data_IF_857342616775
#
_entry.id   IF_857342616775
#
_cell.length_a   1.000
_cell.length_b   1.000
_cell.length_c   1.000
_cell.angle_alpha   90.00
_cell.angle_beta   90.00
_cell.angle_gamma   90.00
#
_symmetry.space_group_name_H-M   'P 1'
#
loop_
_entity.id
_entity.type
_entity.pdbx_description
1 polymer ?
#
# COMPACT_ATOMS: atom_id res chain seq x y z
N UNK A 1 -47.35 28.03 22.16
CA UNK A 1 -47.70 29.14 21.16
C UNK A 1 -46.93 28.33 19.56
N UNK A 2 -47.87 27.54 18.71
CA UNK A 2 -47.34 27.04 17.45
C UNK A 2 -48.08 28.08 16.45
N UNK A 3 -46.71 29.19 16.80
CA UNK A 3 -46.95 29.95 15.12
C UNK A 3 -47.13 28.94 14.47
N UNK A 4 -47.72 29.26 13.21
CA UNK A 4 -47.78 28.47 12.04
C UNK A 4 -46.59 28.98 11.13
N UNK A 5 -45.63 28.17 11.22
CA UNK A 5 -44.34 28.26 10.30
C UNK A 5 -44.60 28.08 8.90
N UNK A 6 -44.69 29.60 8.14
CA UNK A 6 -45.36 29.20 6.54
C UNK A 6 -44.04 29.21 6.12
N UNK A 7 -43.73 27.98 5.85
CA UNK A 7 -42.22 26.98 5.50
C UNK A 7 -41.78 27.70 3.99
N UNK A 8 -42.10 28.52 3.58
CA UNK A 8 -42.62 29.67 2.60
C UNK A 8 -40.88 29.25 1.41
N UNK A 9 -40.87 29.41 0.24
CA UNK A 9 -40.12 28.97 -0.89
C UNK A 9 -38.64 29.39 -0.61
N UNK A 10 -37.97 29.99 0.34
CA UNK A 10 -37.20 29.92 0.66
C UNK A 10 -36.22 28.68 1.77
N UNK A 11 -37.06 27.92 2.06
CA UNK A 11 -36.74 26.26 2.19
C UNK A 11 -36.83 25.05 1.55
N UNK A 12 -37.42 25.57 0.22
CA UNK A 12 -37.52 24.66 -0.75
C UNK A 12 -36.27 23.87 -1.50
N UNK A 13 -35.40 24.44 -0.89
CA UNK A 13 -33.64 24.22 -1.14
C UNK A 13 -33.58 22.91 -0.33
N UNK A 14 -33.56 23.28 0.92
CA UNK A 14 -33.72 22.01 1.68
C UNK A 14 -34.15 20.46 1.51
N UNK A 15 -35.61 20.83 0.34
CA UNK A 15 -36.02 19.78 0.45
C UNK A 15 -35.10 19.25 -1.22
N UNK A 16 -34.43 20.07 -2.01
CA UNK A 16 -33.58 19.83 -2.76
C UNK A 16 -32.21 18.87 -2.20
N UNK A 17 -32.02 18.96 -1.30
CA UNK A 17 -31.05 18.41 -0.34
C UNK A 17 -31.57 17.01 -0.41
N UNK A 18 -30.76 16.03 -1.15
CA UNK A 18 -30.95 14.53 -0.80
C UNK A 18 -30.67 14.01 0.60
N UNK A 19 -31.41 13.16 1.48
CA UNK A 19 -31.43 12.77 2.04
C UNK A 19 -30.99 13.81 3.04
N UNK A 20 -31.85 14.24 3.42
CA UNK A 20 -32.02 15.35 4.77
C UNK A 20 -32.85 14.66 6.39
N UNK A 21 -31.80 14.55 7.55
CA UNK A 21 -31.86 13.96 8.76
C UNK A 21 -32.43 15.43 9.76
N UNK A 22 -33.75 15.09 10.02
CA UNK A 22 -33.57 16.67 11.13
C UNK A 22 -33.16 15.83 12.52
N UNK A 23 -32.12 16.76 13.14
CA UNK A 23 -31.28 16.58 14.65
C UNK A 23 -32.36 16.84 15.28
N UNK A 24 -33.09 16.59 16.68
CA UNK A 24 -33.93 17.08 17.41
C UNK A 24 -33.50 16.81 18.64
N UNK A 25 -32.29 17.00 19.80
CA UNK A 25 -32.27 16.57 20.87
C UNK A 25 -31.20 14.88 20.46
N UNK A 26 -30.19 14.87 19.73
CA UNK A 26 -29.63 13.62 19.56
C UNK A 26 -28.75 13.38 20.62
N UNK A 27 -29.23 11.99 20.88
CA UNK A 27 -28.45 11.04 21.76
C UNK A 27 -27.72 10.83 21.65
N UNK A 28 -26.05 10.08 21.82
CA UNK A 28 -25.24 10.46 22.10
C UNK A 28 -24.28 8.64 20.94
N UNK A 29 -25.67 7.74 21.56
CA UNK A 29 -25.35 6.97 20.75
C UNK A 29 -26.34 6.57 19.50
N UNK A 30 -26.50 7.26 18.55
CA UNK A 30 -27.60 7.60 17.38
C UNK A 30 -26.06 7.59 16.88
N UNK A 31 -25.43 6.60 15.84
CA UNK A 31 -24.38 6.66 15.33
C UNK A 31 -25.23 7.39 13.80
N UNK A 32 -24.53 8.64 13.51
CA UNK A 32 -24.93 9.45 12.34
C UNK A 32 -24.26 8.99 11.16
N UNK A 33 -25.21 8.78 10.00
CA UNK A 33 -25.10 8.10 9.07
C UNK A 33 -23.58 8.98 7.62
N UNK A 34 -23.31 8.15 7.77
CA UNK A 34 -22.65 9.18 6.45
C UNK A 34 -22.89 9.66 5.59
N UNK A 35 -22.39 10.74 4.61
CA UNK A 35 -23.01 11.38 3.94
C UNK A 35 -24.70 12.04 3.51
N UNK A 36 -25.37 12.13 4.88
CA UNK A 36 -26.42 12.67 5.55
C UNK A 36 -26.23 14.40 5.39
N UNK A 37 -27.36 15.11 4.79
CA UNK A 37 -27.77 16.45 5.39
C UNK A 37 -28.13 16.75 6.17
N UNK A 38 -27.94 17.76 7.43
CA UNK A 38 -28.43 17.53 8.72
C UNK A 38 -28.96 19.22 8.91
N UNK A 39 -30.41 18.82 9.28
CA UNK A 39 -31.01 20.55 9.98
C UNK A 39 -31.26 20.08 11.85
N UNK A 40 -30.59 20.95 12.15
CA UNK A 40 -30.76 21.43 13.62
C UNK A 40 -31.71 22.43 13.88
N UNK A 41 -32.32 22.42 14.59
CA UNK A 41 -33.35 23.45 15.05
C UNK A 41 -33.26 23.80 16.73
N UNK A 42 -32.75 25.08 17.05
CA UNK A 42 -32.41 25.40 18.37
C UNK A 42 -32.93 26.56 18.93
N UNK A 43 -33.67 27.20 19.73
CA UNK A 43 -33.86 28.13 20.24
C UNK A 43 -32.95 28.98 21.11
N UNK A 44 -31.84 28.26 21.40
CA UNK A 44 -30.66 28.75 22.21
C UNK A 44 -29.64 28.19 22.07
N UNK A 45 -28.18 28.99 21.73
CA UNK A 45 -27.01 28.72 21.28
C UNK A 45 -26.78 27.69 22.88
N UNK A 46 -27.19 27.84 23.63
CA UNK A 46 -26.41 27.51 25.13
C UNK A 46 -26.85 25.76 24.60
N UNK A 47 -27.79 25.24 23.92
CA UNK A 47 -28.22 24.21 23.13
C UNK A 47 -27.40 23.49 22.96
N UNK A 48 -26.51 24.02 21.97
CA UNK A 48 -25.38 23.48 20.88
C UNK A 48 -24.54 22.66 21.49
N UNK A 49 -24.24 22.77 23.46
CA UNK A 49 -22.99 22.03 23.66
C UNK A 49 -23.48 20.19 23.30
N UNK A 50 -24.11 20.18 22.94
CA UNK A 50 -24.56 18.42 22.64
C UNK A 50 -23.28 17.94 21.62
N UNK A 51 -23.49 19.45 20.75
CA UNK A 51 -22.61 19.04 19.61
C UNK A 51 -21.19 18.67 20.05
N UNK A 52 -20.48 18.68 21.16
CA UNK A 52 -19.06 18.94 21.55
C UNK A 52 -19.18 17.11 21.88
N UNK A 53 -20.57 16.44 21.90
CA UNK A 53 -20.43 15.14 22.34
C UNK A 53 -20.29 14.49 20.84
N UNK A 54 -20.68 14.75 20.12
CA UNK A 54 -21.06 14.08 18.92
C UNK A 54 -19.71 14.69 17.95
N UNK A 55 -18.68 15.50 18.49
CA UNK A 55 -17.48 15.97 17.32
C UNK A 55 -16.86 14.92 16.66
N UNK A 56 -17.07 13.81 17.18
CA UNK A 56 -15.94 12.73 16.20
C UNK A 56 -17.21 11.75 15.57
N UNK A 57 -18.26 11.63 15.66
CA UNK A 57 -19.57 10.79 15.15
C UNK A 57 -20.37 11.40 14.43
N UNK A 58 -19.78 12.73 13.98
CA UNK A 58 -20.04 13.51 12.49
C UNK A 58 -19.42 13.43 11.11
N UNK A 59 -20.77 13.00 10.52
CA UNK A 59 -19.68 13.27 9.17
C UNK A 59 -19.27 15.18 8.74
N UNK A 60 -18.03 15.15 8.61
CA UNK A 60 -17.32 16.92 8.75
C UNK A 60 -18.03 17.23 7.47
N UNK A 61 -18.18 16.71 6.07
CA UNK A 61 -18.16 16.68 4.52
C UNK A 61 -19.94 16.90 4.48
N UNK A 62 -20.96 16.91 5.83
CA UNK A 62 -22.32 16.91 5.35
C UNK A 62 -22.61 18.19 5.97
N UNK A 63 -24.00 18.60 5.19
CA UNK A 63 -24.19 19.78 5.27
C UNK A 63 -25.12 19.99 6.47
N UNK A 64 -24.95 21.27 7.66
CA UNK A 64 -25.72 21.25 8.46
C UNK A 64 -26.17 22.99 8.04
N UNK A 65 -28.00 23.32 8.21
CA UNK A 65 -28.49 23.94 8.53
C UNK A 65 -29.08 23.91 10.18
N UNK A 66 -28.43 25.15 10.38
CA UNK A 66 -28.75 25.19 12.25
C UNK A 66 -29.97 26.54 11.52
N UNK A 67 -30.64 26.27 12.11
CA UNK A 67 -32.23 27.37 12.62
C UNK A 67 -32.25 27.90 14.14
N UNK A 68 -31.97 29.20 13.99
CA UNK A 68 -31.87 29.69 15.32
C UNK A 68 -32.82 30.82 15.51
N UNK A 69 -33.67 30.93 16.97
CA UNK A 69 -34.82 32.51 16.51
C UNK A 69 -33.92 33.92 17.11
N UNK A 70 -34.17 34.71 16.85
CA UNK A 70 -33.04 36.16 17.90
C UNK A 70 -31.90 35.92 18.12
N UNK A 71 -30.89 35.69 17.22
CA UNK A 71 -29.80 35.51 17.26
C UNK A 71 -28.77 37.05 16.60
N UNK A 72 -28.45 37.25 17.89
CA UNK A 72 -27.38 38.36 17.67
C UNK A 72 -26.10 38.32 16.21
N UNK A 73 -25.87 39.12 15.71
CA UNK A 73 -24.22 39.47 15.05
C UNK A 73 -23.65 38.62 15.74
N UNK A 74 -22.96 38.67 16.73
CA UNK A 74 -22.23 38.61 17.87
C UNK A 74 -22.10 36.49 18.27
N UNK A 75 -23.47 36.37 18.63
CA UNK A 75 -23.85 35.06 19.11
C UNK A 75 -23.47 34.21 17.54
N UNK A 76 -23.92 34.64 16.35
CA UNK A 76 -23.49 34.07 14.94
C UNK A 76 -22.39 33.55 14.80
N UNK A 77 -21.56 34.79 15.21
CA UNK A 77 -20.21 34.11 15.26
C UNK A 77 -19.58 33.45 15.81
N UNK A 78 -19.96 33.55 17.32
CA UNK A 78 -19.63 32.42 18.24
C UNK A 78 -20.21 31.06 17.68
N UNK A 79 -21.23 31.37 17.13
CA UNK A 79 -21.43 29.89 16.68
C UNK A 79 -20.69 29.28 15.48
N UNK A 80 -20.21 29.88 14.50
CA UNK A 80 -19.60 29.33 13.57
C UNK A 80 -18.08 29.38 14.35
N UNK A 81 -17.58 30.10 14.66
CA UNK A 81 -16.17 29.29 15.65
C UNK A 81 -16.26 28.12 16.21
N UNK A 82 -17.71 27.92 17.21
CA UNK A 82 -17.78 26.68 18.16
C UNK A 82 -18.03 25.54 16.87
N UNK A 83 -18.42 25.63 15.66
CA UNK A 83 -18.75 24.87 14.62
C UNK A 83 -17.44 24.26 14.16
N UNK A 84 -16.45 25.62 13.98
CA UNK A 84 -15.11 25.54 13.74
C UNK A 84 -14.45 24.37 14.10
N UNK A 85 -14.34 24.56 15.62
CA UNK A 85 -13.47 24.34 16.70
C UNK A 85 -13.93 22.62 16.91
N UNK A 86 -15.09 22.23 16.62
CA UNK A 86 -16.12 21.23 16.53
C UNK A 86 -15.69 20.52 14.86
N UNK A 87 -14.78 20.95 13.78
CA UNK A 87 -14.55 20.62 12.88
C UNK A 87 -15.73 20.49 11.52
N UNK A 88 -16.95 21.09 12.24
CA UNK A 88 -18.42 21.41 11.06
C UNK A 88 -18.14 22.41 10.42
N UNK A 89 -17.77 22.24 9.22
CA UNK A 89 -16.96 23.43 8.04
C UNK A 89 -18.55 23.35 7.37
N UNK A 90 -19.36 23.01 7.15
CA UNK A 90 -20.32 23.48 6.13
C UNK A 90 -21.58 23.46 6.45
N UNK A 91 -21.75 24.22 7.11
CA UNK A 91 -22.69 25.32 7.91
C UNK A 91 -23.03 26.37 7.45
N UNK A 92 -24.69 26.50 7.47
CA UNK A 92 -25.63 27.53 7.33
C UNK A 92 -26.43 27.76 8.59
N UNK A 93 -26.31 29.52 8.38
CA UNK A 93 -27.19 29.67 9.80
C UNK A 93 -28.39 30.37 9.20
N UNK A 94 -29.57 29.63 9.60
CA UNK A 94 -31.17 30.53 9.20
C UNK A 94 -31.47 31.28 10.71
N UNK A 95 -31.16 33.05 10.40
CA UNK A 95 -31.59 33.46 11.50
C UNK A 95 -33.26 34.54 11.27
N UNK A 96 -34.65 33.38 10.69
CA UNK A 96 -35.33 34.08 10.30
C UNK A 96 -35.22 35.33 9.67
N UNK A 97 -34.60 35.73 8.82
CA UNK A 97 -34.86 37.03 8.18
C UNK A 97 -33.80 36.86 6.63
N UNK A 98 -32.37 36.12 6.87
CA UNK A 98 -32.10 35.85 6.24
C UNK A 98 -30.83 34.59 6.09
N UNK A 99 -30.54 33.61 5.22
CA UNK A 99 -29.03 32.98 5.64
C UNK A 99 -27.81 33.85 5.61
N UNK A 100 -27.41 33.07 6.71
CA UNK A 100 -26.05 33.64 6.86
C UNK A 100 -25.24 32.02 6.86
N UNK A 101 -24.43 33.41 6.45
CA UNK A 101 -23.32 31.85 6.15
C UNK A 101 -21.67 32.46 6.04
N UNK A 102 -20.28 31.94 6.34
CA UNK A 102 -19.54 31.86 6.60
C UNK A 102 -18.02 30.99 5.54
N UNK A 103 -17.01 31.74 4.85
CA UNK A 103 -16.25 31.06 4.33
C UNK A 103 -14.75 31.35 4.91
N UNK A 104 -14.54 29.71 5.69
CA UNK A 104 -13.36 29.98 6.37
C UNK A 104 -11.95 30.52 5.78
N UNK A 105 -12.07 29.99 4.36
CA UNK A 105 -10.54 29.69 3.73
C UNK A 105 -10.14 30.80 3.02
N UNK A 106 -11.54 31.71 3.09
CA UNK A 106 -11.33 33.12 2.23
C UNK A 106 -10.25 33.98 2.85
N UNK A 107 -9.49 34.86 1.94
CA UNK A 107 -8.77 35.81 2.08
C UNK A 107 -8.96 36.61 3.40
N UNK A 108 -10.07 36.88 4.03
CA UNK A 108 -10.38 37.64 4.71
C UNK A 108 -10.44 37.29 6.30
N UNK A 109 -11.16 35.56 6.02
CA UNK A 109 -11.16 35.34 7.50
C UNK A 109 -9.63 34.88 7.77
N UNK A 110 -8.79 34.76 7.27
CA UNK A 110 -7.64 34.01 7.56
C UNK A 110 -7.34 32.66 7.74
N UNK A 111 -7.95 32.02 7.02
CA UNK A 111 -8.16 30.20 7.17
C UNK A 111 -8.80 29.90 8.64
N UNK A 112 -9.69 30.46 9.32
CA UNK A 112 -10.73 30.29 9.96
C UNK A 112 -10.57 30.90 11.42
N UNK A 113 -9.64 31.72 11.68
CA UNK A 113 -8.76 32.40 12.81
C UNK A 113 -9.97 33.26 12.40
N UNK A 114 -10.63 34.41 12.30
CA UNK A 114 -12.09 35.23 11.70
C UNK A 114 -12.90 34.88 11.58
N UNK A 115 -14.08 35.17 12.16
CA UNK A 115 -15.46 34.95 10.89
C UNK A 115 -16.12 36.24 10.54
N UNK A 116 -15.65 36.18 9.33
CA UNK A 116 -16.71 37.43 8.32
C UNK A 116 -18.00 36.56 7.71
N UNK A 117 -18.93 37.04 8.39
CA UNK A 117 -19.94 36.30 8.12
C UNK A 117 -20.56 37.35 6.57
N UNK A 118 -21.12 36.28 5.63
CA UNK A 118 -21.68 36.30 4.75
C UNK A 118 -23.19 36.86 4.54
N UNK A 119 -24.24 37.53 4.88
CA UNK A 119 -24.98 37.44 4.68
C UNK A 119 -25.75 37.58 2.66
N UNK A 120 -26.75 37.19 2.39
CA UNK A 120 -27.24 37.61 0.56
C UNK A 120 -26.56 36.69 -0.16
N UNK A 121 -26.06 35.36 0.23
CA UNK A 121 -25.82 34.24 -0.55
C UNK A 121 -26.34 33.70 -1.61
N UNK A 122 -26.54 33.99 -2.91
CA UNK A 122 -27.66 33.01 -3.51
C UNK A 122 -27.00 31.31 -3.23
N UNK A 123 -26.78 31.22 -2.94
CA UNK A 123 -26.39 29.67 -2.60
C UNK A 123 -25.26 29.90 -1.44
N UNK A 124 -25.58 29.62 -0.48
CA UNK A 124 -25.22 29.77 1.29
C UNK A 124 -24.18 28.65 1.12
N UNK A 125 -24.00 27.43 0.43
CA UNK A 125 -23.51 26.51 0.85
C UNK A 125 -22.58 26.12 -0.44
N UNK A 126 -22.02 27.58 -1.51
CA UNK A 126 -21.46 27.28 -2.28
C UNK A 126 -19.89 27.41 -2.12
N UNK A 127 -18.71 27.06 -2.82
CA UNK A 127 -17.43 27.02 -2.38
C UNK A 127 -17.11 27.27 -0.79
N UNK A 128 -17.81 26.34 0.09
CA UNK A 128 -17.23 26.38 1.47
C UNK A 128 -15.83 25.48 1.58
N UNK A 129 -15.72 24.71 0.67
CA UNK A 129 -14.41 23.56 0.23
C UNK A 129 -14.03 24.79 -0.99
N UNK A 130 -12.97 25.33 -0.93
CA UNK A 130 -12.65 26.21 -2.06
C UNK A 130 -11.91 25.55 -2.48
N UNK A 131 -11.83 25.75 -4.22
CA UNK A 131 -10.36 24.84 -4.97
C UNK A 131 -9.16 25.98 -4.85
N UNK A 132 -9.10 26.67 -3.66
CA UNK A 132 -7.32 27.37 -3.77
C UNK A 132 -7.67 27.98 -2.01
N UNK A 133 -6.92 27.57 -1.58
CA UNK A 133 -6.74 28.05 0.16
C UNK A 133 -6.11 28.87 0.33
N UNK A 134 -5.37 30.30 -1.04
CA UNK A 134 -5.43 31.31 -0.52
C UNK A 134 -3.93 31.64 0.74
N UNK A 135 -2.97 30.71 0.51
CA UNK A 135 -2.01 30.79 1.22
C UNK A 135 -1.78 29.93 2.99
N UNK A 136 -2.99 29.35 3.43
CA UNK A 136 -3.46 28.64 4.31
C UNK A 136 -2.23 28.42 5.36
N UNK A 137 -1.79 28.48 6.45
CA UNK A 137 -0.81 28.17 6.90
C UNK A 137 -1.29 26.27 7.33
N UNK A 138 -0.71 25.92 6.85
CA UNK A 138 -0.88 23.89 7.17
C UNK A 138 0.42 23.38 8.06
N UNK A 139 0.03 22.98 9.14
CA UNK A 139 1.38 22.02 9.60
C UNK A 139 1.12 20.25 9.36
N UNK A 140 2.31 20.06 8.69
CA UNK A 140 2.04 18.65 8.31
C UNK A 140 3.48 17.83 9.17
N UNK A 141 2.74 16.38 9.82
CA UNK A 141 3.47 15.45 10.27
C UNK A 141 3.69 14.30 9.48
N UNK A 142 4.45 13.65 9.43
CA UNK A 142 4.80 12.47 9.10
C UNK A 142 5.39 11.20 9.59
N UNK A 143 5.11 9.90 9.26
CA UNK A 143 5.92 9.05 10.05
C UNK A 143 7.45 8.91 9.51
N UNK A 144 8.03 8.45 10.37
CA UNK A 144 9.65 8.05 9.82
C UNK A 144 9.54 6.41 9.01
N UNK A 145 9.01 6.88 7.58
CA UNK A 145 8.95 5.48 6.96
C UNK A 145 9.84 5.74 5.79
N UNK A 146 11.38 4.68 5.84
CA UNK A 146 12.09 5.14 5.02
C UNK A 146 11.65 4.84 3.53
N UNK A 147 10.63 4.01 3.31
CA UNK A 147 9.99 4.46 1.88
C UNK A 147 9.33 5.33 1.41
N UNK A 148 9.00 6.39 2.19
CA UNK A 148 8.28 7.32 1.84
C UNK A 148 8.61 8.57 1.53
N UNK A 149 9.49 8.80 2.85
CA UNK A 149 10.21 10.25 3.12
C UNK A 149 11.62 9.72 3.71
N UNK A 150 12.34 10.35 4.02
CA UNK A 150 13.98 10.66 4.07
C UNK A 150 14.26 11.06 5.44
N UNK A 151 14.52 10.09 6.00
CA UNK A 151 15.19 10.05 7.65
C UNK A 151 16.53 9.95 7.97
N UNK A 152 17.15 10.99 8.51
CA UNK A 152 16.82 12.04 9.13
C UNK A 152 16.55 13.44 7.90
N UNK A 153 15.26 14.26 7.97
CA UNK A 153 14.22 14.71 6.92
C UNK A 153 15.63 15.80 6.26
N UNK A 154 15.54 15.39 4.56
CA UNK A 154 16.33 16.36 4.01
C UNK A 154 15.16 17.23 3.17
N UNK A 155 16.02 18.27 3.27
CA UNK A 155 15.01 19.12 2.25
C UNK A 155 15.12 19.23 1.17
N UNK A 156 16.26 18.92 0.63
CA UNK A 156 16.65 18.82 -0.80
C UNK A 156 16.04 17.60 -1.38
N UNK A 157 16.15 16.58 -1.03
CA UNK A 157 15.58 15.34 -1.03
C UNK A 157 14.08 14.99 -0.15
N UNK A 158 13.42 15.85 0.28
CA UNK A 158 12.28 15.01 1.31
C UNK A 158 11.64 13.20 1.06
N UNK A 159 11.96 12.79 0.02
CA UNK A 159 10.89 11.51 -0.35
C UNK A 159 9.84 11.64 -1.27
N UNK A 160 8.81 11.08 -1.56
CA UNK A 160 8.22 10.92 -2.56
C UNK A 160 6.63 11.71 -2.10
N UNK A 161 6.49 11.10 -0.59
CA UNK A 161 5.42 12.11 0.01
C UNK A 161 5.01 12.94 0.16
N UNK A 162 6.46 14.11 0.61
CA UNK A 162 6.34 15.57 0.81
C UNK A 162 6.71 15.93 -0.49
N UNK A 163 7.06 15.33 -1.65
CA UNK A 163 7.09 16.16 -3.31
C UNK A 163 5.68 16.16 -3.79
N UNK A 164 4.87 15.16 -3.56
CA UNK A 164 3.08 14.95 -3.72
C UNK A 164 2.65 15.89 -3.01
N UNK A 165 2.40 16.23 -1.96
CA UNK A 165 2.05 16.64 -1.08
C UNK A 165 2.56 18.73 -1.35
N UNK A 166 3.83 19.25 -1.68
CA UNK A 166 4.17 19.99 -2.23
C UNK A 166 3.48 20.15 -3.00
N UNK A 167 3.47 19.54 -4.32
CA UNK A 167 2.59 19.29 -5.80
C UNK A 167 1.26 20.39 -5.33
N UNK A 168 0.09 19.10 -4.84
CA UNK A 168 -1.39 19.39 -4.06
C UNK A 168 -1.60 20.90 -3.14
N UNK A 169 -0.54 21.16 -2.41
CA UNK A 169 -0.09 22.28 -1.67
C UNK A 169 -0.18 23.40 -3.25
N UNK A 170 0.73 23.51 -3.99
CA UNK A 170 1.25 24.52 -4.84
C UNK A 170 -0.13 24.83 -5.77
N UNK A 171 -0.58 23.54 -6.26
CA UNK A 171 -2.09 23.62 -6.77
C UNK A 171 -3.56 24.34 -6.11
N UNK A 172 -3.34 23.73 -4.88
CA UNK A 172 -4.74 24.59 -4.17
C UNK A 172 -3.87 25.39 -3.48
N UNK A 173 -3.14 26.48 -3.60
CA UNK A 173 -2.36 27.46 -2.81
C UNK A 173 -2.31 27.70 -0.88
N UNK A 174 -1.87 26.34 -0.75
CA UNK A 174 -1.75 26.24 0.49
C UNK A 174 -0.21 26.55 0.99
N UNK A 175 0.19 26.86 2.45
CA UNK A 175 1.47 27.31 2.86
C UNK A 175 1.91 25.93 3.66
N UNK A 176 2.74 25.19 3.49
CA UNK A 176 2.75 24.11 4.34
C UNK A 176 3.84 24.24 4.75
N UNK A 177 4.44 23.68 6.30
CA UNK A 177 5.41 23.93 6.96
C UNK A 177 5.23 21.83 7.64
N UNK A 178 6.56 21.55 7.34
CA UNK A 178 6.72 20.15 7.41
C UNK A 178 7.76 20.26 9.40
N UNK A 179 7.07 18.98 10.21
CA UNK A 179 7.63 19.56 11.33
C UNK A 179 8.67 18.65 11.26
N UNK A 180 10.04 18.44 11.63
CA UNK A 180 11.35 18.22 11.30
C UNK A 180 11.68 16.77 12.53
N UNK A 181 10.99 17.26 13.31
CA UNK A 181 11.34 16.41 14.69
C UNK A 181 10.05 15.18 14.44
N UNK A 182 10.11 14.59 14.27
CA UNK A 182 8.64 13.94 13.98
C UNK A 182 8.69 12.39 15.38
N UNK A 183 8.06 12.17 15.75
CA UNK A 183 7.67 11.30 16.70
C UNK A 183 7.07 10.19 15.99
N UNK A 184 7.39 8.57 15.87
CA UNK A 184 6.48 7.76 15.34
C UNK A 184 5.02 7.49 16.11
N UNK A 185 4.58 7.96 16.35
CA UNK A 185 3.05 8.46 17.19
C UNK A 185 1.85 7.51 16.49
N UNK A 186 2.02 7.17 14.97
CA UNK A 186 0.95 6.31 15.06
C UNK A 186 1.28 4.45 15.26
N UNK A 187 2.83 4.49 15.05
CA UNK A 187 3.06 3.44 15.27
C UNK A 187 2.79 3.17 17.02
N UNK A 188 2.73 4.36 17.83
CA UNK A 188 2.83 3.93 19.27
C UNK A 188 1.50 3.97 19.51
N UNK A 189 0.46 4.29 19.10
CA UNK A 189 -0.52 4.43 18.85
C UNK A 189 -1.31 3.22 18.71
N UNK A 190 -0.55 2.26 17.52
CA UNK A 190 -0.76 0.69 16.90
C UNK A 190 -0.34 -0.16 18.19
N UNK A 191 0.95 0.20 18.63
CA UNK A 191 1.60 -0.93 19.99
C UNK A 191 0.59 -1.01 21.30
N UNK A 192 0.86 0.67 21.63
CA UNK A 192 -0.60 0.59 22.60
C UNK A 192 -2.26 0.36 22.45
N UNK A 193 -2.59 0.13 21.45
CA UNK A 193 -3.71 0.25 21.34
C UNK A 193 -4.43 1.30 21.44
N UNK A 194 -4.11 2.22 21.34
CA UNK A 194 -5.15 3.68 22.18
C UNK A 194 -4.19 4.68 21.23
N UNK A 195 -4.72 6.24 20.77
CA UNK A 195 -4.83 7.26 19.83
C UNK A 195 -4.95 8.40 20.70
N UNK A 196 -5.12 7.89 22.29
CA UNK A 196 -4.85 9.67 23.08
C UNK A 196 -4.04 10.43 22.85
N UNK A 197 -2.27 9.36 23.13
CA UNK A 197 -1.00 10.30 23.13
C UNK A 197 -1.19 10.84 21.50
N UNK A 198 -1.86 10.78 20.56
CA UNK A 198 -2.07 11.10 19.21
C UNK A 198 -2.48 12.07 19.23
N UNK A 199 -3.29 11.83 19.70
CA UNK A 199 -4.41 13.10 20.15
C UNK A 199 -3.90 14.49 20.45
N UNK A 200 -3.52 14.25 21.40
CA UNK A 200 -2.64 15.11 22.66
C UNK A 200 -1.30 15.61 22.02
N UNK A 201 -0.66 14.97 21.20
CA UNK A 201 0.45 15.36 20.46
C UNK A 201 -0.15 16.22 18.99
N UNK A 202 -1.14 15.97 18.11
CA UNK A 202 -1.70 16.72 17.29
C UNK A 202 -1.80 18.32 17.98
N UNK A 203 -2.75 17.94 19.23
CA UNK A 203 -3.55 19.15 19.71
C UNK A 203 -2.27 19.91 20.46
N UNK A 204 -1.17 19.72 21.10
CA UNK A 204 0.38 20.28 21.98
C UNK A 204 1.12 20.85 20.74
N UNK A 205 1.14 20.06 19.24
CA UNK A 205 2.21 20.59 18.11
C UNK A 205 1.41 21.31 17.23
N UNK A 206 0.12 21.75 17.15
CA UNK A 206 -0.87 22.06 16.31
C UNK A 206 -0.75 21.55 14.77
N UNK A 207 -0.68 20.40 14.96
CA UNK A 207 -0.33 19.46 13.75
C UNK A 207 -2.10 19.48 13.00
N UNK A 208 -1.91 19.91 11.69
CA UNK A 208 -3.49 20.18 10.91
C UNK A 208 -3.45 18.78 10.04
N UNK A 209 -2.07 18.18 9.52
CA UNK A 209 -2.36 16.98 8.49
C UNK A 209 -0.95 15.82 8.76
N UNK A 210 -1.06 14.66 8.60
CA UNK A 210 -0.60 13.95 8.81
C UNK A 210 -0.37 12.27 7.94
N UNK A 211 0.66 12.13 7.56
CA UNK A 211 0.69 10.86 6.38
C UNK A 211 1.04 9.70 7.14
N UNK A 212 -0.24 8.70 6.97
CA UNK A 212 -0.42 7.49 7.55
C UNK A 212 -0.40 6.39 7.00
N UNK A 213 0.04 5.39 7.31
CA UNK A 213 0.21 4.33 6.66
C UNK A 213 -1.09 2.94 7.58
N UNK A 214 -2.34 2.81 6.49
CA UNK A 214 -3.06 2.07 7.26
C UNK A 214 -3.78 1.05 6.53
N UNK A 215 -4.14 0.23 6.97
CA UNK A 215 -5.12 -0.51 6.03
C UNK A 215 -6.35 -0.24 5.94
N UNK A 216 -7.00 0.04 4.36
CA UNK A 216 -8.21 0.39 4.17
C UNK A 216 -9.34 0.04 4.86
N UNK A 217 -10.43 0.87 5.28
CA UNK A 217 -11.41 0.30 5.94
C UNK A 217 -11.28 0.27 7.99
N UNK A 218 -10.24 0.30 8.00
CA UNK A 218 -9.80 0.03 9.45
C UNK A 218 -9.27 1.80 9.59
N UNK A 219 -10.64 2.17 10.77
CA UNK A 219 -10.60 3.48 10.96
C UNK A 219 -9.17 3.29 12.14
N UNK A 220 -8.83 4.50 11.88
CA UNK A 220 -7.48 4.88 13.22
C UNK A 220 -7.98 5.82 13.79
N UNK A 221 -8.87 4.92 14.92
CA UNK A 221 -9.27 5.33 16.02
C UNK A 221 -10.36 5.92 15.55
N UNK A 222 -10.98 6.53 16.74
CA UNK A 222 -12.17 7.73 15.98
C UNK A 222 -11.76 9.31 16.07
N UNK A 223 -10.80 9.36 16.58
CA UNK A 223 -9.80 10.65 16.60
C UNK A 223 -9.53 11.09 15.46
N UNK A 224 -9.03 10.52 14.19
CA UNK A 224 -8.58 10.76 12.84
C UNK A 224 -9.46 10.61 11.45
N UNK A 225 -9.65 11.24 11.33
CA UNK A 225 -10.15 11.20 9.71
C UNK A 225 -8.95 10.97 8.44
N UNK A 226 -9.94 9.76 7.92
CA UNK A 226 -8.82 9.51 6.76
C UNK A 226 -9.36 10.08 5.90
N UNK A 227 -8.25 10.45 4.92
CA UNK A 227 -8.57 11.07 3.31
C UNK A 227 -8.64 9.38 2.48
N UNK A 228 -8.98 9.32 1.40
CA UNK A 228 -8.58 8.43 0.08
C UNK A 228 -7.24 8.19 -0.01
N UNK A 229 -7.17 6.97 0.28
CA UNK A 229 -5.52 6.55 0.37
C UNK A 229 -4.66 7.04 -1.24
N UNK A 230 -3.86 7.24 -0.91
CA UNK A 230 -3.67 7.90 -2.64
C UNK A 230 -2.38 6.75 -2.66
N UNK A 231 -2.20 5.61 -2.41
CA UNK A 231 -1.68 4.49 -2.64
C UNK A 231 -2.07 3.77 -2.21
N UNK A 232 -2.12 2.67 -2.59
CA UNK A 232 -2.71 1.29 -2.13
C UNK A 232 -1.16 0.44 -2.56
N UNK A 233 -1.29 -0.69 -1.79
CA UNK A 233 -0.71 -1.79 -1.69
C UNK A 233 -0.81 -3.16 -1.35
N UNK A 234 -0.06 -4.15 -2.12
CA UNK A 234 -0.49 -5.35 -1.67
C UNK A 234 0.22 -5.92 -0.23
N UNK A 235 -0.04 -6.97 0.13
CA UNK A 235 0.86 -7.65 1.35
C UNK A 235 1.55 -8.84 -0.05
N UNK A 236 2.90 -8.67 0.00
CA UNK A 236 3.87 -9.32 -0.68
C UNK A 236 4.96 -10.04 -0.06
N UNK A 237 5.42 -11.46 0.24
CA UNK A 237 5.95 -12.17 0.15
C UNK A 237 8.00 -11.75 -0.41
N UNK A 238 8.66 -11.60 0.53
CA UNK A 238 9.82 -10.91 0.08
C UNK A 238 10.48 -12.15 0.79
N UNK A 239 11.18 -12.60 -0.66
CA UNK A 239 11.78 -14.13 -0.15
C UNK A 239 13.63 -13.76 -0.60
N UNK A 240 14.34 -14.30 -0.12
CA UNK A 240 15.77 -14.03 0.00
C UNK A 240 16.16 -14.83 -1.52
N UNK A 241 17.39 -14.15 -2.46
CA UNK A 241 17.93 -14.47 -3.40
C UNK A 241 17.36 -16.08 -3.42
N UNK A 242 17.60 -16.71 -4.95
CA UNK A 242 17.59 -17.79 -4.98
C UNK A 242 18.55 -18.77 -5.00
N UNK A 243 18.97 -19.55 -3.65
CA UNK A 243 19.88 -20.62 -4.06
C UNK A 243 20.86 -20.92 -5.07
N UNK A 244 21.56 -20.98 -5.49
CA UNK A 244 22.32 -21.91 -6.68
C UNK A 244 22.07 -23.18 -6.27
N UNK A 245 22.08 -24.19 -7.44
CA UNK A 245 22.08 -25.71 -6.95
C UNK A 245 23.37 -26.22 -6.85
N UNK A 246 24.43 -26.08 -5.61
CA UNK A 246 25.59 -26.90 -6.26
C UNK A 246 25.79 -28.23 -6.14
N UNK A 247 25.55 -28.88 -6.96
CA UNK A 247 25.32 -30.63 -7.00
C UNK A 247 26.96 -30.86 -8.30
N UNK A 248 27.72 -31.29 -6.97
CA UNK A 248 28.70 -31.94 -7.76
C UNK A 248 28.48 -33.30 -8.85
N UNK A 249 27.10 -33.96 -9.11
CA UNK A 249 26.91 -34.86 -10.38
C UNK A 249 26.25 -33.87 -11.15
N UNK A 250 26.14 -32.45 -11.22
CA UNK A 250 25.11 -31.71 -12.62
C UNK A 250 25.31 -32.20 -13.60
N UNK A 251 26.84 -32.64 -13.94
CA UNK A 251 27.09 -33.60 -15.41
C UNK A 251 26.19 -34.53 -15.76
N UNK A 252 25.61 -35.42 -14.74
CA UNK A 252 25.05 -36.61 -14.59
C UNK A 252 23.93 -36.30 -14.92
N UNK A 253 23.40 -34.91 -14.39
CA UNK A 253 21.76 -34.33 -14.88
C UNK A 253 21.45 -33.89 -16.34
N UNK A 254 22.54 -34.10 -16.84
CA UNK A 254 22.22 -33.27 -18.31
C UNK A 254 21.42 -34.52 -18.90
N UNK A 255 21.44 -35.82 -18.48
CA UNK A 255 20.30 -36.36 -19.33
C UNK A 255 19.78 -36.89 -17.97
N UNK A 256 18.31 -37.24 -18.39
CA UNK A 256 17.58 -38.24 -17.17
C UNK A 256 17.91 -39.73 -17.44
N UNK A 257 17.37 -40.07 -16.29
CA UNK A 257 17.74 -41.50 -15.42
C UNK A 257 17.29 -42.15 -17.17
N UNK A 258 15.98 -42.11 -17.28
CA UNK A 258 15.77 -43.26 -18.77
C UNK A 258 16.68 -42.87 -20.08
N UNK A 259 17.23 -41.76 -20.13
CA UNK A 259 17.74 -41.73 -21.55
C UNK A 259 19.16 -42.11 -20.89
N UNK A 260 20.14 -42.36 -20.10
CA UNK A 260 21.41 -42.90 -19.43
C UNK A 260 20.89 -44.54 -20.00
N UNK A 261 19.70 -45.20 -19.31
CA UNK A 261 19.40 -46.38 -19.23
C UNK A 261 19.29 -46.87 -20.83
N UNK A 262 18.62 -45.94 -21.55
CA UNK A 262 18.92 -46.26 -22.88
C UNK A 262 20.03 -46.16 -24.04
N UNK A 263 20.91 -45.18 -23.46
CA UNK A 263 22.26 -45.18 -24.00
C UNK A 263 23.07 -46.60 -23.44
N UNK A 264 22.90 -46.96 -22.23
CA UNK A 264 23.59 -48.18 -22.34
C UNK A 264 22.54 -49.58 -22.67
N UNK A 265 22.00 -49.34 -22.89
CA UNK A 265 20.61 -50.26 -23.89
C UNK A 265 21.62 -50.30 -25.33
N UNK A 266 21.97 -49.02 -25.89
CA UNK A 266 22.04 -49.31 -27.11
C UNK A 266 23.70 -49.79 -27.23
N UNK A 267 24.45 -49.73 -26.26
CA UNK A 267 25.54 -49.67 -25.75
C UNK A 267 25.44 -51.63 -25.88
N UNK A 268 25.11 -52.21 -24.99
CA UNK A 268 24.88 -53.90 -24.89
C UNK A 268 24.82 -54.49 -26.25
N UNK A 269 23.35 -53.59 -27.21
CA UNK A 269 22.87 -54.01 -28.30
C UNK A 269 24.08 -54.23 -29.22
N UNK A 270 24.63 -52.83 -29.37
CA UNK A 270 25.91 -52.49 -30.36
C UNK A 270 26.61 -53.74 -29.71
N UNK A 271 27.17 -54.01 -29.01
CA UNK A 271 28.09 -55.12 -28.45
C UNK A 271 28.11 -56.30 -28.50
N UNK A 272 26.61 -56.78 -28.69
CA UNK A 272 25.99 -58.32 -29.11
C UNK A 272 26.37 -58.23 -30.53
N UNK A 273 25.71 -57.06 -30.72
CA UNK A 273 25.70 -57.23 -32.49
C UNK A 273 27.65 -57.39 -33.06
N UNK A 274 28.33 -56.49 -32.29
CA UNK A 274 29.49 -56.90 -33.11
C UNK A 274 30.22 -58.08 -32.87
N UNK A 275 30.05 -58.64 -31.34
CA UNK A 275 30.63 -59.86 -31.18
C UNK A 275 30.20 -60.95 -31.93
N UNK A 276 28.83 -60.88 -32.63
CA UNK A 276 28.36 -61.81 -33.62
C UNK A 276 29.01 -61.55 -35.26
N UNK A 277 28.98 -59.99 -35.37
CA UNK A 277 29.67 -59.97 -36.91
C UNK A 277 31.40 -60.51 -36.95
N UNK A 278 32.04 -59.88 -36.02
CA UNK A 278 33.56 -60.27 -35.25
C UNK A 278 33.89 -61.58 -35.30
N UNK A 279 33.39 -61.98 -34.61
CA UNK A 279 33.82 -63.63 -33.60
C UNK A 279 35.00 -63.21 -32.47
N UNK A 280 34.65 -61.83 -31.87
CA UNK A 280 35.72 -61.66 -30.60
C UNK A 280 34.86 -61.98 -29.63
N UNK A 281 36.07 -61.84 -28.51
CA UNK A 281 35.32 -62.03 -27.47
C UNK A 281 34.33 -60.53 -26.72
N UNK A 282 33.15 -61.00 -26.02
CA UNK A 282 32.06 -60.04 -26.11
C UNK A 282 32.74 -59.06 -25.22
N UNK A 283 33.83 -58.96 -23.51
CA UNK A 283 34.63 -57.88 -23.30
C UNK A 283 35.71 -57.11 -23.82
N UNK A 284 36.33 -57.98 -24.79
CA UNK A 284 36.54 -56.99 -26.06
C UNK A 284 35.98 -56.18 -26.82
N UNK A 285 34.52 -56.60 -27.20
CA UNK A 285 33.67 -55.65 -28.06
C UNK A 285 32.95 -54.76 -27.01
N UNK A 286 32.94 -54.94 -25.94
CA UNK A 286 32.50 -53.92 -24.70
C UNK A 286 33.59 -53.20 -24.89
N UNK A 287 34.58 -53.26 -24.27
CA UNK A 287 35.18 -52.36 -24.06
C UNK A 287 35.62 -51.44 -25.71
N UNK A 288 35.87 -51.99 -26.68
CA UNK A 288 35.45 -51.42 -28.23
C UNK A 288 34.84 -50.30 -28.24
N UNK A 289 33.33 -50.54 -28.10
CA UNK A 289 32.30 -49.79 -28.01
C UNK A 289 32.13 -48.59 -26.92
N UNK A 290 32.79 -48.99 -25.67
CA UNK A 290 32.92 -47.97 -24.16
C UNK A 290 34.22 -46.80 -25.14
N UNK A 291 35.46 -47.42 -25.95
CA UNK A 291 36.07 -46.61 -26.32
C UNK A 291 35.50 -45.78 -27.09
N UNK A 292 34.66 -46.46 -27.79
CA UNK A 292 33.85 -45.45 -29.29
C UNK A 292 33.04 -44.43 -28.82
N UNK A 293 32.47 -44.72 -27.73
CA UNK A 293 31.67 -44.05 -26.83
C UNK A 293 32.63 -42.53 -26.43
N UNK A 294 33.67 -42.90 -25.76
CA UNK A 294 34.50 -42.00 -25.23
C UNK A 294 35.49 -41.49 -26.37
N UNK A 295 34.80 -41.64 -27.51
CA UNK A 295 36.08 -41.28 -28.56
C UNK A 295 37.36 -41.26 -28.49
N UNK A 296 38.00 -42.68 -27.95
CA UNK A 296 38.57 -42.86 -28.32
C UNK A 296 39.51 -43.45 -29.12
N UNK A 297 40.92 -43.84 -29.55
CA UNK A 297 41.29 -44.78 -30.63
C UNK A 297 40.80 -45.62 -30.66
N UNK A 298 39.92 -46.46 -31.37
CA UNK A 298 40.04 -47.69 -31.83
C UNK A 298 41.31 -48.47 -32.56
N UNK A 299 41.75 -49.28 -31.98
CA UNK A 299 42.79 -50.45 -32.51
C UNK A 299 42.52 -51.45 -33.59
N UNK A 300 41.37 -51.80 -33.73
CA UNK A 300 41.05 -53.11 -34.54
C UNK A 300 40.13 -52.37 -35.60
N UNK A 301 40.61 -52.54 -37.23
CA UNK A 301 39.66 -51.80 -38.12
C UNK A 301 38.43 -52.94 -38.75
N UNK A 302 37.14 -52.77 -39.08
CA UNK A 302 36.70 -53.46 -39.81
C UNK A 302 36.68 -53.84 -40.85
N UNK A 303 37.27 -55.39 -41.53
CA UNK A 303 37.02 -55.76 -42.25
C UNK A 303 36.44 -55.98 -43.51
N UNK A 304 34.96 -56.24 -43.01
CA UNK A 304 34.05 -56.58 -44.21
C UNK A 304 32.98 -55.21 -44.31
N UNK A 305 32.51 -55.28 -45.19
CA UNK A 305 31.34 -54.52 -45.57
C UNK A 305 30.70 -54.32 -44.78
N UNK A 306 29.69 -55.31 -44.35
CA UNK A 306 28.55 -55.26 -43.14
C UNK A 306 29.40 -54.57 -41.95
N UNK A 307 30.39 -55.17 -41.03
CA UNK A 307 31.08 -54.44 -40.05
C UNK A 307 31.35 -52.87 -40.53
N UNK A 308 31.77 -52.43 -41.65
CA UNK A 308 32.17 -50.97 -41.80
C UNK A 308 31.10 -50.54 -41.68
N UNK A 309 29.62 -50.59 -42.15
CA UNK A 309 28.58 -50.07 -41.78
C UNK A 309 27.78 -50.09 -40.45
N UNK A 310 27.93 -50.78 -39.79
CA UNK A 310 27.95 -50.98 -38.92
C UNK A 310 28.37 -50.43 -37.77
N UNK A 311 29.62 -50.05 -37.78
CA UNK A 311 30.42 -49.39 -37.30
C UNK A 311 29.85 -47.88 -37.72
N UNK A 312 30.19 -47.29 -38.84
CA UNK A 312 29.91 -45.65 -39.25
C UNK A 312 28.47 -45.53 -38.92
N UNK A 313 27.31 -46.05 -38.82
CA UNK A 313 26.33 -45.94 -38.48
C UNK A 313 26.12 -45.79 -36.59
N UNK A 314 26.66 -46.24 -35.73
CA UNK A 314 26.89 -46.68 -34.36
C UNK A 314 27.84 -45.61 -34.31
N UNK A 315 29.08 -45.16 -35.21
CA UNK A 315 29.84 -44.04 -34.82
C UNK A 315 28.98 -42.84 -34.98
N UNK A 316 28.50 -42.47 -35.95
CA UNK A 316 27.34 -41.43 -36.41
C UNK A 316 26.60 -41.46 -35.29
N UNK A 317 25.54 -42.02 -35.06
CA UNK A 317 24.77 -42.17 -33.58
C UNK A 317 25.55 -41.69 -32.18
N UNK A 318 26.70 -42.19 -31.97
CA UNK A 318 27.73 -41.92 -30.87
C UNK A 318 28.20 -40.18 -30.96
N UNK A 319 28.46 -40.20 -31.98
CA UNK A 319 28.89 -38.39 -31.95
C UNK A 319 27.54 -37.79 -32.16
N UNK A 320 26.44 -38.01 -32.56
CA UNK A 320 25.06 -37.05 -32.57
C UNK A 320 25.06 -37.17 -30.73
N UNK A 321 25.19 -38.47 -29.87
CA UNK A 321 25.06 -38.14 -28.28
C UNK A 321 26.00 -37.50 -27.87
N UNK A 322 27.10 -37.11 -28.06
CA UNK A 322 27.88 -36.32 -27.63
C UNK A 322 27.79 -34.86 -28.02
N UNK A 323 27.55 -34.51 -29.07
CA UNK A 323 27.10 -33.01 -29.40
C UNK A 323 26.15 -32.89 -28.62
N UNK A 324 24.53 -33.30 -28.70
CA UNK A 324 23.45 -33.07 -27.98
C UNK A 324 23.92 -32.96 -25.97
N UNK A 325 24.77 -33.56 -25.73
CA UNK A 325 25.51 -33.83 -24.39
C UNK A 325 26.03 -32.37 -23.86
N UNK A 326 27.21 -32.34 -24.84
CA UNK A 326 27.67 -30.91 -24.98
C UNK A 326 27.13 -29.89 -24.51
N UNK A 327 26.17 -29.88 -25.82
CA UNK A 327 25.35 -28.61 -26.02
C UNK A 327 24.39 -28.00 -25.03
N UNK A 328 23.70 -29.39 -24.37
CA UNK A 328 22.94 -29.17 -23.22
C UNK A 328 24.02 -28.82 -21.60
N UNK A 329 25.09 -29.20 -21.46
CA UNK A 329 25.86 -29.26 -20.68
C UNK A 329 26.68 -27.57 -20.76
N UNK A 330 26.73 -27.25 -21.75
CA UNK A 330 27.10 -25.75 -22.02
C UNK A 330 25.67 -25.03 -21.57
N UNK A 331 24.87 -25.26 -21.60
CA UNK A 331 23.91 -24.55 -21.71
C UNK A 331 23.57 -24.36 -19.64
N UNK A 332 23.58 -26.03 -19.20
CA UNK A 332 24.05 -25.59 -17.69
C UNK A 332 24.88 -25.08 -17.22
N UNK A 333 26.33 -24.85 -17.49
CA UNK A 333 27.35 -24.44 -16.89
C UNK A 333 27.50 -22.63 -17.41
N UNK A 334 26.74 -22.08 -18.39
CA UNK A 334 26.43 -20.83 -18.37
C UNK A 334 25.86 -20.32 -17.91
N UNK A 335 24.38 -20.93 -17.44
CA UNK A 335 23.64 -20.79 -16.67
C UNK A 335 23.08 -21.22 -15.27
N UNK A 336 23.49 -21.17 -14.52
CA UNK A 336 23.85 -22.12 -13.27
C UNK A 336 22.19 -21.99 -12.89
N UNK A 337 21.93 -23.22 -12.55
CA UNK A 337 20.57 -23.75 -11.84
C UNK A 337 20.15 -23.29 -10.65
N UNK A 338 19.67 -22.38 -10.50
CA UNK A 338 18.87 -21.94 -9.15
C UNK A 338 17.47 -22.60 -9.16
N UNK A 339 17.31 -22.85 -7.12
CA UNK A 339 16.03 -23.16 -6.98
C UNK A 339 14.94 -22.62 -7.49
N UNK A 340 13.84 -23.58 -7.60
CA UNK A 340 12.61 -23.42 -8.54
C UNK A 340 12.20 -21.95 -7.82
N UNK A 341 11.96 -21.39 -8.29
CA UNK A 341 10.78 -19.83 -8.08
C UNK A 341 9.46 -19.98 -7.45
N UNK A 342 9.57 -19.94 -6.29
CA UNK A 342 8.01 -19.94 -5.53
C UNK A 342 7.20 -18.66 -5.93
N UNK A 343 5.99 -18.74 -7.01
CA UNK A 343 5.12 -18.16 -7.33
C UNK A 343 4.12 -18.22 -6.62
N UNK A 344 3.39 -18.93 -5.45
CA UNK A 344 2.53 -19.22 -5.55
C UNK A 344 2.01 -19.69 -3.52
N UNK A 345 1.43 -18.85 -2.91
CA UNK A 345 1.23 -19.38 -1.57
C UNK A 345 1.32 -21.01 -0.93
N UNK A 346 0.61 -21.66 -1.98
CA UNK A 346 0.46 -22.84 -1.71
C UNK A 346 2.01 -23.83 -1.61
N UNK A 347 3.18 -23.23 -3.05
CA UNK A 347 4.41 -23.49 -2.99
C UNK A 347 5.11 -22.99 -1.92
N UNK A 348 5.15 -21.95 -1.29
CA UNK A 348 5.46 -21.16 -0.21
C UNK A 348 5.31 -21.94 1.33
N UNK A 349 3.71 -22.19 1.05
CA UNK A 349 3.57 -22.80 2.20
C UNK A 349 4.02 -24.47 2.50
N UNK A 350 4.42 -24.77 1.37
CA UNK A 350 5.37 -26.15 1.23
C UNK A 350 6.96 -26.39 1.10
N UNK A 351 7.44 -25.14 0.88
CA UNK A 351 8.61 -24.76 1.61
C UNK A 351 9.19 -24.91 2.52
N UNK A 352 10.67 -25.08 2.68
CA UNK A 352 11.60 -25.31 3.70
C UNK A 352 11.87 -23.66 4.54
N UNK A 353 11.59 -22.53 3.44
CA UNK A 353 12.15 -21.15 3.85
C UNK A 353 11.30 -20.90 5.52
N UNK A 354 11.70 -20.03 6.34
CA UNK A 354 11.22 -19.99 7.42
C UNK A 354 10.45 -18.70 7.05
N UNK A 355 9.71 -18.69 7.38
CA UNK A 355 8.69 -17.07 7.20
C UNK A 355 8.67 -16.05 8.41
N UNK A 356 9.63 -15.29 8.49
CA UNK A 356 9.19 -14.32 9.71
C UNK A 356 8.13 -13.22 9.30
N UNK A 357 7.17 -13.44 9.69
CA UNK A 357 5.88 -12.36 9.81
C UNK A 357 6.18 -11.59 10.85
N UNK A 358 6.61 -9.82 10.37
CA UNK A 358 6.71 -9.13 11.62
C UNK A 358 7.59 -8.78 12.64
N UNK A 359 8.39 -9.91 12.93
CA UNK A 359 9.14 -9.62 14.37
C UNK A 359 10.15 -8.35 14.08
N UNK A 360 10.56 -8.49 12.65
CA UNK A 360 11.15 -7.02 12.40
C UNK A 360 10.85 -6.52 12.54
N UNK A 361 9.55 -6.16 11.57
CA UNK A 361 9.00 -5.47 11.64
C UNK A 361 8.45 -4.21 13.19
N UNK A 362 7.98 -5.06 13.98
CA UNK A 362 7.99 -4.68 16.01
C UNK A 362 9.10 -4.28 16.33
N UNK A 363 10.49 -5.04 15.76
CA UNK A 363 11.93 -4.93 16.67
C UNK A 363 11.87 -3.64 15.98
N UNK A 364 11.98 -2.63 14.96
CA UNK A 364 12.39 -1.89 14.58
C UNK A 364 11.35 -0.45 15.36
N UNK A 365 10.21 -0.97 15.49
CA UNK A 365 9.25 -0.13 16.11
C UNK A 365 9.24 0.05 17.77
N UNK A 366 9.88 -0.86 18.39
CA UNK A 366 10.06 -1.79 19.94
C UNK A 366 11.33 -1.48 20.19
N UNK A 367 12.46 -1.11 18.88
CA UNK A 367 13.94 -0.93 19.62
C UNK A 367 13.90 0.44 20.66
N UNK A 368 13.57 0.07 21.53
CA UNK A 368 13.14 0.96 22.93
C UNK A 368 14.70 1.94 22.69
N UNK A 369 15.75 1.57 22.39
CA UNK A 369 17.51 1.92 22.63
C UNK A 369 17.38 3.37 21.50
N UNK A 370 16.92 3.10 20.16
CA UNK A 370 17.20 3.92 19.37
C UNK A 370 15.53 5.25 19.78
N UNK A 371 14.36 4.80 20.38
CA UNK A 371 14.16 6.28 21.04
C UNK A 371 14.44 6.84 22.18
N UNK A 372 15.30 6.21 23.48
CA UNK A 372 16.03 6.63 24.32
C UNK A 372 17.35 7.97 24.11
N UNK A 373 17.48 7.30 22.57
CA UNK A 373 18.85 8.01 22.23
C UNK A 373 18.15 9.51 21.84
N UNK A 374 17.25 9.11 20.71
CA UNK A 374 15.98 10.62 20.05
C UNK A 374 15.50 11.44 21.15
N UNK A 375 15.22 11.20 22.13
CA UNK A 375 14.71 12.45 23.33
C UNK A 375 15.54 12.67 23.90
N UNK A 376 17.31 12.19 23.80
CA UNK A 376 18.12 12.55 24.75
C UNK A 376 18.79 13.91 23.77
N UNK A 377 18.40 13.96 22.91
CA UNK A 377 19.24 14.84 21.60
C UNK A 377 18.03 16.05 21.10
#
# INVERSE_FOLDING_TARGET
>A
MSSNFDFDEKLQFLFKLNQTKILTNPIPSQCLEEYHNYIIVEQNIDNLVYLQELKFSIDTKSRFLLILENTTEDDLKQIFETCWHLYIFNVVIYNWTDFVTWYPYDITSKCGTSVNLVTESPNPYANKIPKKLHNCPVNITWEMQPMAIKAPFDKTDPGYNIRLMDTVAKQINLNVTYLIENINYLTLGRIKGEYSDLRNEIIGRNIDLGFAFGENGKQVGTELELSLPFTDTNCFFILPPRRKIQSSFSTLVVFSIPIWGLIFLSIFLMTTLWKILTGVSFGTSLFQMVQLLLQCVIIHQPKNTLQKLAFVLFFCYVLNLNWIYISQLSGILSQPSYEPKILKLEELAKSDKKLDYVDVYNTFLLEKDFYDDLVKH
#
